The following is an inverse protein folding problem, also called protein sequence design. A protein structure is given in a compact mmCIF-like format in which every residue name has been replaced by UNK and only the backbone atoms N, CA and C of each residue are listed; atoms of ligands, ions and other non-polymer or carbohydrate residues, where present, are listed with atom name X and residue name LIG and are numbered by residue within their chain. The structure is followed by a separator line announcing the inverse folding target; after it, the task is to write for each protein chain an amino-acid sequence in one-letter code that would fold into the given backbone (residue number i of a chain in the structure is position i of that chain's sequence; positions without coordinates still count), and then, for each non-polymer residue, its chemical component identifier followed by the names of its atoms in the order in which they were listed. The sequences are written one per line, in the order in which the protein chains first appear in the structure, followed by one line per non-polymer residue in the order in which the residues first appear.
data_IF_447935070822
#
_entry.id   IF_447935070822
#
_cell.length_a   1.000
_cell.length_b   1.000
_cell.length_c   1.000
_cell.angle_alpha   90.00
_cell.angle_beta   90.00
_cell.angle_gamma   90.00
#
_symmetry.space_group_name_H-M   'P 1'
#
loop_
_entity.id
_entity.type
_entity.pdbx_description
1 polymer ?
#
# COMPACT_ATOMS: atom_id res chain seq x y z
N UNK A 1 -40.90 -12.01 24.13
CA UNK A 1 -39.60 -11.76 25.13
C UNK A 1 -38.65 -11.10 24.50
N UNK A 2 -37.87 -9.65 25.19
CA UNK A 2 -37.09 -9.04 24.21
C UNK A 2 -35.08 -9.95 24.06
N UNK A 3 -35.11 -9.39 23.06
CA UNK A 3 -33.64 -10.23 22.44
C UNK A 3 -32.69 -9.44 23.11
N UNK A 4 -31.66 -9.72 23.90
CA UNK A 4 -30.59 -9.06 24.12
C UNK A 4 -29.15 -9.37 23.11
N UNK A 5 -28.08 -8.52 22.68
CA UNK A 5 -27.47 -8.70 21.46
C UNK A 5 -25.87 -9.10 22.74
N UNK A 6 -25.07 -10.63 23.17
CA UNK A 6 -24.45 -10.40 24.34
C UNK A 6 -22.76 -9.22 23.16
N UNK A 7 -22.46 -8.69 24.29
CA UNK A 7 -21.03 -7.58 23.84
C UNK A 7 -20.14 -8.27 24.48
N UNK A 8 -19.26 -8.64 24.44
CA UNK A 8 -17.76 -8.95 24.81
C UNK A 8 -16.86 -7.54 25.52
N UNK A 9 -16.36 -7.85 26.40
CA UNK A 9 -15.35 -6.72 26.51
C UNK A 9 -13.49 -7.29 26.05
N UNK A 10 -13.47 -6.27 25.61
CA UNK A 10 -11.77 -6.40 25.12
C UNK A 10 -10.76 -5.41 25.57
N UNK A 11 -10.13 -5.66 26.04
CA UNK A 11 -8.72 -5.34 27.66
C UNK A 11 -7.74 -4.54 27.18
N UNK A 12 -7.51 -4.51 25.35
CA UNK A 12 -6.71 -3.86 24.71
C UNK A 12 -7.37 -3.23 23.37
N UNK A 13 -6.74 -2.73 22.73
CA UNK A 13 -6.77 -2.45 21.12
C UNK A 13 -5.29 -2.65 20.02
N UNK A 14 -5.85 -2.86 19.23
CA UNK A 14 -5.14 -2.53 17.72
C UNK A 14 -4.11 -1.27 17.79
N UNK A 15 -2.87 -1.09 17.66
CA UNK A 15 -2.22 -0.02 17.44
C UNK A 15 -2.69 0.28 16.36
N UNK A 16 -2.63 2.02 16.52
CA UNK A 16 -3.25 2.91 15.01
C UNK A 16 -2.21 3.18 14.49
N UNK A 17 -1.75 3.16 13.38
CA UNK A 17 -0.84 3.50 12.42
C UNK A 17 -1.10 4.31 11.60
N UNK A 18 -0.40 5.61 11.32
CA UNK A 18 -0.86 6.29 10.05
C UNK A 18 0.73 6.11 8.99
N UNK A 19 0.35 5.92 7.51
CA UNK A 19 1.15 6.21 6.71
C UNK A 19 1.52 7.31 6.16
N UNK A 20 2.76 8.26 5.28
CA UNK A 20 2.21 9.19 4.51
C UNK A 20 2.50 10.42 5.28
N UNK A 21 2.92 11.11 4.98
CA UNK A 21 3.08 12.92 5.63
C UNK A 21 2.38 13.51 4.25
N UNK A 22 1.93 14.40 4.66
CA UNK A 22 1.27 15.75 3.70
C UNK A 22 1.90 16.62 3.88
N UNK A 23 2.07 17.29 2.57
CA UNK A 23 2.96 18.81 2.45
C UNK A 23 2.82 20.29 4.41
N UNK A 24 1.71 19.85 5.24
CA UNK A 24 1.48 20.62 6.19
C UNK A 24 2.42 19.32 7.08
N UNK A 25 2.54 18.46 7.00
CA UNK A 25 3.62 17.58 7.79
C UNK A 25 4.88 17.30 7.27
N UNK A 26 5.24 18.09 6.70
CA UNK A 26 6.64 18.07 5.90
C UNK A 26 6.91 17.17 4.84
N UNK A 27 6.36 16.59 4.14
CA UNK A 27 6.05 15.26 3.52
C UNK A 27 5.47 15.87 2.38
N UNK A 28 5.33 14.78 1.09
CA UNK A 28 4.87 15.39 0.02
C UNK A 28 4.01 14.58 -0.64
N UNK A 29 3.04 13.92 0.33
CA UNK A 29 1.56 13.21 0.17
C UNK A 29 0.37 13.90 -0.31
N UNK A 30 -0.56 13.56 -1.15
CA UNK A 30 -1.68 14.37 -0.95
C UNK A 30 -2.71 13.84 0.25
N UNK A 31 -2.81 12.81 0.47
CA UNK A 31 -3.23 12.07 1.79
C UNK A 31 -2.38 11.03 2.61
N UNK A 32 -2.98 11.07 3.70
CA UNK A 32 -2.34 9.88 4.60
C UNK A 32 -3.23 8.46 4.70
N UNK A 33 -3.07 7.18 4.85
CA UNK A 33 -3.49 6.37 5.15
C UNK A 33 -3.25 5.93 6.69
N UNK A 34 -4.42 5.76 7.78
CA UNK A 34 -4.62 5.43 8.42
C UNK A 34 -5.17 3.85 8.72
N UNK A 35 -4.55 3.23 9.63
CA UNK A 35 -5.05 1.61 9.81
C UNK A 35 -4.65 1.47 11.02
N UNK A 36 -5.48 0.38 11.82
CA UNK A 36 -5.53 -0.13 13.28
C UNK A 36 -6.81 0.23 13.87
N UNK A 37 -6.40 0.49 15.25
CA UNK A 37 -7.37 0.73 15.69
C UNK A 37 -8.50 0.46 16.41
N UNK A 38 -8.57 -0.77 16.38
CA UNK A 38 -9.98 -2.28 15.89
C UNK A 38 -9.74 -2.37 17.58
N UNK A 39 -10.99 -2.20 18.43
CA UNK A 39 -11.42 -3.06 20.13
C UNK A 39 -12.49 -3.42 20.21
N UNK A 40 -12.40 -4.94 19.01
CA UNK A 40 -13.04 -5.98 19.01
C UNK A 40 -12.84 -7.01 17.75
N UNK A 41 -13.59 -8.14 17.76
CA UNK A 41 -13.15 -8.98 16.55
C UNK A 41 -13.96 -8.49 15.01
N UNK A 42 -13.04 -8.44 14.05
CA UNK A 42 -13.20 -8.29 12.73
C UNK A 42 -14.60 -7.92 12.53
N UNK A 43 -14.55 -6.28 11.96
CA UNK A 43 -16.67 -6.01 11.64
C UNK A 43 -17.42 -6.36 12.37
N UNK A 44 -17.12 -6.86 13.82
CA UNK A 44 -18.39 -6.43 14.75
C UNK A 44 -18.68 -5.36 15.34
N UNK A 45 -19.00 -4.45 14.30
CA UNK A 45 -19.62 -2.82 14.31
C UNK A 45 -20.45 -2.69 15.39
N UNK A 46 -21.41 -3.60 16.33
CA UNK A 46 -22.40 -3.71 17.18
C UNK A 46 -21.44 -3.86 18.18
N UNK A 47 -20.31 -4.03 18.45
CA UNK A 47 -19.70 -4.24 19.54
C UNK A 47 -18.93 -3.24 19.71
N UNK A 48 -18.27 -2.68 18.89
CA UNK A 48 -16.92 -1.39 19.38
C UNK A 48 -17.00 -1.15 17.43
N UNK A 49 -16.28 0.29 17.59
CA UNK A 49 -16.24 1.12 16.09
C UNK A 49 -14.81 0.37 15.89
N UNK A 50 -14.83 0.52 14.17
CA UNK A 50 -13.95 -0.14 13.17
C UNK A 50 -13.51 1.78 12.96
N UNK A 51 -12.84 2.60 13.53
CA UNK A 51 -12.25 3.40 13.09
C UNK A 51 -11.58 4.02 11.77
N UNK A 52 -10.88 2.89 11.14
CA UNK A 52 -9.91 2.76 9.72
C UNK A 52 -10.52 1.49 9.28
N UNK A 53 -11.17 1.61 7.79
CA UNK A 53 -10.89 0.84 6.68
C UNK A 53 -10.20 -0.07 6.70
N UNK A 54 -9.70 -1.54 6.13
CA UNK A 54 -8.84 -2.18 6.10
C UNK A 54 -7.94 -1.53 4.38
N UNK A 55 -7.12 -0.95 4.51
CA UNK A 55 -6.56 -0.79 2.84
C UNK A 55 -5.73 -2.03 1.90
N UNK A 56 -5.78 -1.67 0.55
CA UNK A 56 -5.14 -2.55 0.14
C UNK A 56 -4.29 -1.37 -0.99
N UNK A 57 -2.86 -2.44 -0.46
CA UNK A 57 -1.60 -2.22 -1.33
C UNK A 57 -1.78 -2.59 -2.51
N UNK A 58 -0.92 -1.72 -3.87
CA UNK A 58 -1.08 -2.78 -4.47
C UNK A 58 0.82 -2.92 -4.94
N UNK A 59 1.16 -4.21 -5.37
CA UNK A 59 2.47 -4.10 -5.30
C UNK A 59 2.66 -3.53 -7.07
N UNK A 60 4.43 -3.16 -6.87
CA UNK A 60 4.99 -2.64 -8.31
C UNK A 60 6.63 -3.21 -7.82
N UNK A 61 7.17 -3.34 -8.97
CA UNK A 61 8.44 -3.28 -8.42
C UNK A 61 9.38 -2.36 -9.52
N UNK A 62 10.75 -2.30 -9.30
CA UNK A 62 11.66 -1.17 -9.62
C UNK A 62 12.27 -1.75 -11.17
N UNK A 63 11.66 -2.80 -11.33
CA UNK A 63 11.81 -3.37 -13.11
C UNK A 63 10.70 -3.95 -13.65
N UNK A 64 10.94 -4.44 -14.80
CA UNK A 64 9.76 -5.20 -15.06
C UNK A 64 10.28 -6.90 -14.44
N UNK A 65 9.04 -7.73 -14.19
CA UNK A 65 9.72 -8.88 -13.49
C UNK A 65 9.72 -9.50 -14.87
N UNK A 66 10.40 -10.91 -14.33
CA UNK A 66 10.46 -11.74 -15.40
C UNK A 66 10.15 -13.10 -14.95
N UNK A 67 9.79 -13.37 -13.68
CA UNK A 67 8.93 -14.48 -13.03
C UNK A 67 7.08 -14.07 -12.49
N UNK A 68 7.11 -13.25 -13.28
CA UNK A 68 5.19 -13.27 -13.10
C UNK A 68 4.47 -13.76 -14.11
N UNK A 69 3.46 -14.21 -13.77
CA UNK A 69 2.63 -14.70 -14.39
C UNK A 69 2.53 -13.92 -16.05
N UNK A 70 1.90 -14.30 -16.96
CA UNK A 70 1.80 -13.47 -18.54
C UNK A 70 0.76 -13.04 -17.94
N UNK A 71 -0.65 -13.37 -17.69
CA UNK A 71 -1.71 -12.60 -17.18
C UNK A 71 -1.26 -11.23 -16.66
N UNK A 72 -0.57 -11.30 -15.32
CA UNK A 72 -0.34 -10.28 -14.70
C UNK A 72 0.50 -9.31 -15.37
N UNK A 73 1.32 -9.60 -16.59
CA UNK A 73 2.18 -8.94 -17.46
C UNK A 73 1.00 -8.20 -18.22
N UNK A 74 0.47 -9.12 -18.90
CA UNK A 74 -0.82 -8.49 -19.99
C UNK A 74 -1.37 -7.22 -19.26
N UNK A 75 -1.91 -7.89 -17.77
CA UNK A 75 -3.00 -7.01 -17.19
C UNK A 75 -2.22 -5.37 -17.20
N UNK A 76 -1.19 -5.14 -16.40
CA UNK A 76 0.11 -3.57 -16.37
C UNK A 76 0.53 -3.72 -17.79
N UNK A 77 1.23 -4.56 -18.86
CA UNK A 77 1.27 -3.99 -20.16
C UNK A 77 2.54 -3.03 -20.01
N UNK A 78 2.51 -1.90 -20.57
CA UNK A 78 3.65 -0.69 -20.80
C UNK A 78 3.93 -0.18 -19.34
N UNK A 79 3.00 -0.19 -18.49
CA UNK A 79 2.77 0.67 -17.20
C UNK A 79 4.17 0.29 -16.59
N UNK A 80 4.86 -1.44 -16.69
CA UNK A 80 5.77 -1.99 -15.84
C UNK A 80 6.76 -1.67 -16.40
N UNK A 81 7.09 -1.05 -17.85
CA UNK A 81 8.54 -0.54 -18.21
C UNK A 81 9.34 0.38 -17.60
N UNK A 82 8.28 1.23 -16.57
CA UNK A 82 9.00 2.15 -15.21
C UNK A 82 8.19 2.54 -14.16
N UNK A 83 9.10 2.41 -13.14
CA UNK A 83 8.25 2.34 -11.84
C UNK A 83 7.49 3.14 -11.54
N UNK A 84 7.52 4.55 -11.60
CA UNK A 84 6.84 5.82 -12.10
C UNK A 84 5.19 5.83 -12.45
N UNK A 85 5.31 5.38 -13.31
CA UNK A 85 4.36 4.86 -14.48
C UNK A 85 3.42 3.86 -13.91
N UNK A 86 4.21 2.50 -13.34
CA UNK A 86 3.73 1.58 -12.95
C UNK A 86 2.66 2.16 -11.45
N UNK A 87 3.28 2.85 -11.06
CA UNK A 87 2.93 3.38 -9.61
C UNK A 87 1.24 4.46 -9.49
N UNK A 88 1.43 5.15 -11.03
CA UNK A 88 0.76 5.62 -11.20
C UNK A 88 -0.72 5.03 -11.98
N UNK A 89 -0.56 4.03 -12.10
CA UNK A 89 -1.46 3.36 -12.81
C UNK A 89 -2.04 1.89 -11.64
N UNK A 90 -1.41 1.75 -11.06
CA UNK A 90 -1.88 1.24 -9.94
C UNK A 90 -2.91 2.15 -8.61
N UNK A 91 -1.89 3.41 -8.89
CA UNK A 91 -3.40 4.16 -8.02
C UNK A 91 -4.37 4.41 -8.51
N UNK A 92 -4.24 4.65 -9.95
CA UNK A 92 -5.58 4.76 -10.68
C UNK A 92 -6.70 3.78 -10.75
N UNK A 93 -5.72 2.34 -10.61
CA UNK A 93 -6.49 1.28 -9.88
C UNK A 93 -6.99 0.87 -8.88
N UNK A 94 -7.19 2.17 -7.59
CA UNK A 94 -7.52 2.20 -6.68
C UNK A 94 -6.52 1.60 -5.63
N UNK A 95 -5.68 1.82 -6.01
CA UNK A 95 -4.44 1.21 -4.60
C UNK A 95 -4.97 2.01 -3.66
N UNK A 96 -5.06 2.02 -2.26
CA UNK A 96 -4.65 2.58 -1.45
C UNK A 96 -3.31 2.82 -0.85
N UNK A 97 -2.31 2.02 -1.02
CA UNK A 97 -0.61 1.74 -0.69
C UNK A 97 -0.15 1.61 -2.23
N UNK A 98 1.05 1.91 -2.24
CA UNK A 98 1.96 1.56 -3.28
C UNK A 98 2.95 0.82 -2.27
N UNK A 99 3.00 -0.99 -2.81
CA UNK A 99 4.04 -1.15 -2.58
C UNK A 99 5.12 -1.83 -3.29
N UNK A 100 6.48 -0.85 -2.91
CA UNK A 100 7.58 -0.63 -4.10
C UNK A 100 8.39 -2.36 -3.31
N UNK A 101 8.06 -3.42 -4.37
CA UNK A 101 9.28 -4.20 -4.02
C UNK A 101 10.71 -3.64 -4.95
N UNK A 102 11.72 -3.66 -4.54
CA UNK A 102 13.39 -3.52 -5.09
C UNK A 102 13.64 -4.49 -5.05
N UNK A 103 14.35 -4.74 -6.47
CA UNK A 103 14.82 -5.96 -7.20
C UNK A 103 16.03 -6.05 -6.87
N UNK A 104 17.05 -7.16 -6.50
CA UNK A 104 18.02 -7.74 -6.22
C UNK A 104 19.15 -7.25 -7.60
N UNK A 105 18.41 -7.22 -8.72
CA UNK A 105 19.42 -7.37 -9.43
C UNK A 105 18.61 -6.46 -10.64
N UNK A 106 18.98 -5.66 -11.51
CA UNK A 106 18.74 -4.71 -12.79
C UNK A 106 17.94 -5.80 -14.03
N UNK A 107 17.65 -5.82 -15.17
CA UNK A 107 17.19 -6.40 -15.69
C UNK A 107 18.48 -6.78 -17.37
N UNK A 108 19.64 -6.47 -17.04
CA UNK A 108 20.66 -7.38 -17.02
C UNK A 108 21.59 -7.71 -16.61
N UNK A 109 20.41 -8.02 -15.14
CA UNK A 109 21.35 -9.01 -14.07
C UNK A 109 22.59 -8.41 -13.39
N UNK A 110 22.71 -7.23 -13.66
CA UNK A 110 23.59 -6.57 -12.63
C UNK A 110 22.91 -6.33 -11.02
N UNK A 111 24.01 -6.50 -10.44
CA UNK A 111 23.64 -5.79 -8.97
C UNK A 111 22.91 -4.30 -8.63
N UNK A 112 21.91 -4.64 -8.05
CA UNK A 112 21.09 -2.83 -8.05
C UNK A 112 21.89 -2.52 -6.83
N UNK A 113 22.42 -1.52 -6.73
CA UNK A 113 23.14 -0.21 -6.49
C UNK A 113 22.01 0.32 -5.64
N UNK A 114 22.41 0.77 -3.73
CA UNK A 114 22.14 2.21 -3.19
C UNK A 114 21.14 3.26 -4.36
N UNK A 115 21.74 3.86 -5.06
CA UNK A 115 21.69 4.90 -5.86
C UNK A 115 20.26 4.45 -7.07
N UNK A 116 20.52 3.13 -7.41
CA UNK A 116 19.48 2.66 -8.78
C UNK A 116 18.14 2.47 -7.36
N UNK A 117 18.32 2.40 -6.47
CA UNK A 117 16.94 1.86 -5.74
C UNK A 117 16.66 2.81 -5.16
N UNK A 118 17.27 4.47 -4.62
CA UNK A 118 16.59 5.71 -4.40
C UNK A 118 16.01 6.24 -5.65
N UNK A 119 17.08 6.19 -6.90
CA UNK A 119 16.00 6.36 -8.51
C UNK A 119 15.06 6.07 -8.58
N UNK A 120 14.15 4.88 -8.01
CA UNK A 120 13.26 4.25 -7.81
C UNK A 120 12.07 4.47 -7.21
N UNK A 121 12.51 4.70 -6.02
CA UNK A 121 11.54 4.80 -4.56
C UNK A 121 11.17 6.48 -5.01
N UNK A 122 12.18 7.84 -5.49
CA UNK A 122 12.24 8.89 -5.76
C UNK A 122 11.18 8.89 -7.04
N UNK A 123 11.21 8.16 -8.27
CA UNK A 123 10.56 7.93 -9.32
C UNK A 123 8.96 7.97 -8.74
N UNK A 124 8.77 7.15 -8.40
CA UNK A 124 7.39 6.19 -7.79
C UNK A 124 6.71 7.70 -6.77
N UNK A 125 7.82 8.49 -5.86
CA UNK A 125 7.15 9.38 -4.98
C UNK A 125 6.59 10.75 -5.87
N UNK A 126 7.07 10.75 -6.75
CA UNK A 126 6.64 11.81 -7.82
C UNK A 126 6.09 11.66 -8.95
N UNK A 127 5.62 10.52 -8.78
CA UNK A 127 4.15 10.07 -9.95
C UNK A 127 3.15 9.48 -9.31
N UNK A 128 3.25 9.01 -7.81
CA UNK A 128 2.01 9.07 -7.04
C UNK A 128 1.37 10.65 -6.47
N UNK A 129 0.56 10.70 -5.77
CA UNK A 129 0.39 11.69 -4.56
C UNK A 129 -0.67 11.66 -3.50
#
# INVERSE_FOLDING_TARGET
MPIEIPKDKWPGEVHTVTIGATEAEGGTRAKTVTVGGEKALPFMHFEAEMPYPPAVAIEIKDRKPDDWSALLLEGWGEAMDAPGTWAKAAEAAGADLIQLSLSPTDAAGNPTTPEMAVTAVQSVLRSTG
#
